data_IF_813416394670
#
_entry.id   IF_813416394670
#
_cell.length_a   1.000
_cell.length_b   1.000
_cell.length_c   1.000
_cell.angle_alpha   90.00
_cell.angle_beta   90.00
_cell.angle_gamma   90.00
#
_symmetry.space_group_name_H-M   'P 1'
#
loop_
_entity.id
_entity.type
_entity.pdbx_description
1 polymer ?
#
# COMPACT_ATOMS: atom_id res chain seq x y z
N UNK A 1 -12.95 -17.10 3.62
CA UNK A 1 -12.22 -18.26 4.35
C UNK A 1 -11.00 -17.78 3.78
N UNK A 2 -9.95 -17.45 4.91
CA UNK A 2 -8.52 -17.05 4.78
C UNK A 2 -7.82 -18.17 3.83
N UNK A 3 -6.69 -17.97 3.03
CA UNK A 3 -5.79 -19.10 2.22
C UNK A 3 -4.92 -19.77 3.40
N UNK A 4 -5.40 -21.46 3.41
CA UNK A 4 -4.75 -22.11 4.12
C UNK A 4 -2.82 -21.76 4.59
N UNK A 5 -2.99 -21.87 5.75
CA UNK A 5 -1.50 -21.31 6.53
C UNK A 5 -0.27 -21.49 5.29
N UNK A 6 0.01 -22.23 4.58
CA UNK A 6 1.08 -22.51 3.77
C UNK A 6 1.26 -21.62 2.29
N UNK A 7 0.10 -20.98 1.65
CA UNK A 7 -0.66 -20.48 0.18
C UNK A 7 -0.58 -19.29 1.19
N UNK A 8 -0.58 -18.22 1.61
CA UNK A 8 -0.61 -17.39 2.83
C UNK A 8 0.79 -16.97 3.04
N UNK A 9 1.92 -17.45 3.13
CA UNK A 9 2.97 -17.47 3.72
C UNK A 9 3.85 -17.32 1.93
N UNK A 10 3.76 -18.00 0.64
CA UNK A 10 4.20 -17.99 0.03
C UNK A 10 4.08 -16.95 -0.96
N UNK A 11 2.60 -16.04 -0.47
CA UNK A 11 1.84 -15.06 -0.79
C UNK A 11 2.87 -13.78 -0.16
N UNK A 12 2.96 -13.57 1.05
CA UNK A 12 3.69 -13.22 1.65
C UNK A 12 5.22 -12.85 1.21
N UNK A 13 6.11 -14.04 0.88
CA UNK A 13 7.47 -14.39 0.89
C UNK A 13 7.03 -13.78 -0.81
N UNK A 14 6.18 -13.59 -2.21
CA UNK A 14 6.31 -12.96 -3.22
C UNK A 14 5.86 -11.67 -2.76
N UNK A 15 4.93 -11.39 -2.10
CA UNK A 15 4.84 -9.66 -1.92
C UNK A 15 6.25 -9.68 -1.71
N UNK A 16 7.40 -9.78 -0.53
CA UNK A 16 8.40 -9.49 -0.46
C UNK A 16 9.38 -9.43 -1.75
N UNK A 17 9.66 -10.23 -2.22
CA UNK A 17 10.03 -10.22 -3.37
C UNK A 17 9.80 -8.99 -4.49
N UNK A 18 8.76 -9.49 -5.14
CA UNK A 18 8.02 -8.21 -5.81
C UNK A 18 8.68 -6.38 -5.46
N UNK A 19 8.63 -6.26 -3.73
CA UNK A 19 9.05 -5.06 -3.80
C UNK A 19 10.32 -4.65 -3.72
N UNK A 20 11.47 -6.06 -3.33
CA UNK A 20 12.61 -5.75 -3.46
C UNK A 20 13.02 -5.77 -5.32
N UNK A 21 12.50 -6.36 -5.81
CA UNK A 21 13.12 -6.30 -7.14
C UNK A 21 12.25 -4.77 -7.64
N UNK A 22 11.15 -4.42 -7.29
CA UNK A 22 10.62 -2.94 -7.81
C UNK A 22 11.78 -1.90 -7.53
N UNK A 23 11.78 -1.70 -6.61
CA UNK A 23 12.92 -1.07 -5.36
C UNK A 23 14.48 -0.87 -6.37
N UNK A 24 15.14 -2.31 -6.11
CA UNK A 24 16.09 -2.52 -6.95
C UNK A 24 16.05 -2.08 -8.38
N UNK A 25 15.34 -2.56 -9.56
CA UNK A 25 15.05 -1.71 -10.33
C UNK A 25 15.04 0.02 -10.66
N UNK A 26 13.90 0.59 -9.47
CA UNK A 26 14.22 1.71 -9.91
C UNK A 26 15.73 2.18 -9.63
N UNK A 27 16.27 1.64 -8.54
CA UNK A 27 17.47 2.18 -8.05
C UNK A 27 18.43 2.24 -9.42
N UNK A 28 18.57 1.23 -9.85
CA UNK A 28 19.72 0.99 -11.07
C UNK A 28 19.25 1.98 -12.19
N UNK A 29 17.68 1.80 -12.87
CA UNK A 29 17.08 3.00 -13.29
C UNK A 29 17.51 4.50 -12.98
N UNK A 30 17.40 4.80 -12.07
CA UNK A 30 17.64 6.45 -11.66
C UNK A 30 19.19 6.18 -11.72
N UNK A 31 20.29 5.45 -11.51
CA UNK A 31 21.38 5.49 -11.50
C UNK A 31 22.43 5.98 -13.27
N UNK A 32 21.15 4.75 -13.99
CA UNK A 32 21.02 4.77 -15.54
C UNK A 32 21.28 6.01 -16.42
N UNK A 33 19.84 6.65 -16.27
CA UNK A 33 18.90 7.13 -17.05
C UNK A 33 18.44 8.33 -16.00
N UNK A 34 19.21 9.13 -14.63
CA UNK A 34 18.63 9.97 -13.40
C UNK A 34 17.38 11.01 -14.59
N UNK A 35 17.81 11.49 -15.77
CA UNK A 35 16.92 12.40 -16.34
C UNK A 35 15.67 11.67 -16.85
N UNK A 36 15.60 10.74 -17.39
CA UNK A 36 14.38 9.73 -17.67
C UNK A 36 13.36 9.60 -16.40
N UNK A 37 13.90 9.17 -15.70
CA UNK A 37 13.10 8.63 -13.94
C UNK A 37 12.60 10.03 -13.75
N UNK A 38 13.41 10.99 -13.46
CA UNK A 38 13.04 12.48 -13.12
C UNK A 38 11.87 13.03 -14.06
N UNK A 39 12.25 12.51 -15.36
CA UNK A 39 10.62 13.22 -15.92
C UNK A 39 9.74 12.26 -16.25
N UNK A 40 9.40 10.51 -15.61
CA UNK A 40 8.59 9.99 -15.42
C UNK A 40 7.84 10.47 -14.25
N UNK A 41 8.70 10.95 -13.26
CA UNK A 41 8.29 10.78 -11.81
C UNK A 41 7.65 12.33 -11.81
N UNK A 42 7.66 13.32 -12.77
CA UNK A 42 7.14 14.66 -13.05
C UNK A 42 5.88 14.30 -13.51
N UNK A 43 6.03 13.77 -14.29
CA UNK A 43 4.78 13.07 -15.63
C UNK A 43 3.78 12.59 -14.17
N UNK A 44 4.28 11.93 -13.58
CA UNK A 44 3.14 11.17 -12.35
C UNK A 44 2.40 12.80 -11.41
N UNK A 45 3.47 13.12 -11.36
CA UNK A 45 3.09 14.77 -10.78
C UNK A 45 2.11 15.75 -11.07
N UNK A 46 1.69 15.52 -12.12
CA UNK A 46 0.90 16.41 -13.27
C UNK A 46 -0.62 15.97 -12.40
N UNK A 47 -1.16 15.60 -11.85
CA UNK A 47 -1.92 15.47 -10.83
C UNK A 47 -2.14 15.83 -9.78
N UNK A 48 -0.78 16.11 -9.25
CA UNK A 48 -0.73 16.96 -7.48
C UNK A 48 0.16 18.27 -8.36
N UNK A 49 -0.14 18.93 -8.71
CA UNK A 49 0.87 20.35 -8.76
C UNK A 49 1.15 21.14 -7.55
N UNK A 50 0.52 20.93 -6.59
CA UNK A 50 0.99 21.46 -5.08
C UNK A 50 2.48 20.76 -4.89
N UNK A 51 2.98 19.70 -5.30
CA UNK A 51 3.76 18.77 -4.42
C UNK A 51 4.91 19.71 -5.11
N UNK A 52 5.94 20.45 -4.81
CA UNK A 52 7.31 20.25 -5.52
C UNK A 52 8.18 19.00 -5.50
N UNK A 53 8.90 19.03 -6.76
CA UNK A 53 9.68 17.79 -7.05
C UNK A 53 10.41 17.78 -5.76
N UNK A 54 11.34 18.21 -5.26
CA UNK A 54 12.48 18.21 -4.18
C UNK A 54 12.18 17.84 -2.76
N UNK A 55 10.73 17.93 -2.71
CA UNK A 55 10.05 17.43 -1.08
C UNK A 55 9.76 16.18 -1.36
N UNK A 56 9.50 15.39 -2.24
CA UNK A 56 8.97 13.88 -2.28
C UNK A 56 10.19 12.96 -3.28
N UNK A 57 10.03 13.61 -4.21
CA UNK A 57 10.62 12.79 -5.16
C UNK A 57 11.94 11.88 -4.84
N UNK A 58 12.66 12.37 -4.24
CA UNK A 58 13.90 12.15 -3.41
C UNK A 58 13.72 10.86 -2.71
N UNK A 59 12.48 10.59 -1.89
CA UNK A 59 12.32 9.41 -1.42
C UNK A 59 11.67 8.28 -2.40
N UNK A 60 11.63 8.55 -2.96
CA UNK A 60 11.12 7.38 -4.32
C UNK A 60 12.54 6.05 -4.26
N UNK A 61 12.20 4.57 -4.16
CA UNK A 61 13.23 3.66 -4.36
C UNK A 61 14.63 3.98 -3.12
N UNK A 62 14.10 5.14 -1.77
CA UNK A 62 14.75 4.58 -0.58
C UNK A 62 14.68 3.61 0.04
N UNK A 63 15.23 3.38 1.07
CA UNK A 63 14.51 2.44 2.26
C UNK A 63 13.69 2.88 2.61
N UNK A 64 13.13 3.79 3.02
CA UNK A 64 11.62 4.59 3.35
C UNK A 64 11.05 4.31 2.70
N UNK A 65 10.55 4.64 1.31
CA UNK A 65 9.83 4.09 0.42
C UNK A 65 9.58 2.59 0.41
N UNK A 66 10.88 1.59 0.75
CA UNK A 66 10.87 0.10 0.70
C UNK A 66 10.08 -0.13 1.49
N UNK A 67 9.81 0.37 3.35
CA UNK A 67 9.19 -0.06 4.18
C UNK A 67 7.94 0.62 3.75
N UNK A 68 7.70 2.07 3.55
CA UNK A 68 6.38 2.15 3.10
C UNK A 68 5.08 1.20 1.69
N UNK A 69 6.15 1.13 0.97
CA UNK A 69 5.27 0.14 0.19
C UNK A 69 5.47 -1.17 0.25
N UNK A 70 6.19 -1.96 0.88
CA UNK A 70 5.68 -3.38 1.91
C UNK A 70 4.78 -3.23 2.93
N UNK A 71 4.55 -2.22 3.83
CA UNK A 71 3.62 -2.27 4.71
C UNK A 71 2.37 -2.12 4.00
N UNK A 72 2.27 -1.15 2.81
CA UNK A 72 1.03 -1.14 2.53
C UNK A 72 0.58 -2.18 1.35
N UNK A 73 1.40 -2.71 1.10
CA UNK A 73 1.18 -3.98 -0.21
C UNK A 73 0.94 -5.56 1.07
N UNK A 74 0.91 -5.47 2.28
CA UNK A 74 1.13 -6.23 3.37
C UNK A 74 -0.21 -6.22 4.06
N UNK A 75 -0.89 -5.09 4.77
CA UNK A 75 -1.52 -4.64 5.09
C UNK A 75 -2.80 -5.22 3.83
N UNK A 76 -2.93 -4.40 2.90
CA UNK A 76 -4.10 -5.17 1.84
C UNK A 76 -4.06 -6.86 1.49
N UNK A 77 -2.71 -7.57 1.80
CA UNK A 77 -3.09 -9.13 1.35
C UNK A 77 -3.56 -9.33 2.99
N UNK A 78 -3.82 -8.97 4.33
CA UNK A 78 -4.29 -9.34 5.52
C UNK A 78 -5.77 -8.89 5.16
N UNK A 79 -5.99 -7.53 4.86
CA UNK A 79 -7.11 -6.88 4.77
C UNK A 79 -8.36 -7.62 3.48
N UNK A 80 -8.09 -8.74 3.16
CA UNK A 80 -8.52 -8.81 1.76
C UNK A 80 -10.31 -9.16 2.34
N UNK A 81 -11.21 -8.63 1.77
CA UNK A 81 -12.75 -8.62 1.49
C UNK A 81 -12.67 -8.81 0.40
N UNK A 82 -13.81 -10.17 0.03
CA UNK A 82 -14.04 -10.94 -1.01
C UNK A 82 -15.65 -11.08 -1.00
N UNK A 83 -16.76 -11.11 -1.99
CA UNK A 83 -18.23 -11.59 -1.99
C UNK A 83 -17.90 -12.69 -1.31
N UNK A 84 -19.02 -12.89 -0.91
CA UNK A 84 -19.28 -13.76 0.18
C UNK A 84 -18.88 -14.46 1.62
N UNK A 85 -17.18 -13.54 1.59
CA UNK A 85 -16.61 -13.58 2.70
C UNK A 85 -17.50 -12.65 4.19
N UNK A 86 -16.10 -12.45 5.34
CA UNK A 86 -17.06 -12.19 6.55
C UNK A 86 -16.42 -10.63 5.97
N UNK A 87 -17.89 -10.02 6.24
CA UNK A 87 -17.19 -8.13 6.30
C UNK A 87 -16.19 -7.73 7.26
N UNK A 88 -15.40 -6.56 7.25
CA UNK A 88 -14.47 -6.35 7.94
C UNK A 88 -15.25 -6.03 9.31
N UNK A 89 -14.84 -6.24 10.35
CA UNK A 89 -15.45 -5.66 11.84
C UNK A 89 -14.53 -4.06 12.09
N UNK A 90 -14.09 -3.25 11.19
CA UNK A 90 -13.33 -2.27 11.99
C UNK A 90 -13.74 -1.06 12.66
N UNK A 91 -13.15 -0.84 13.16
CA UNK A 91 -14.06 0.35 13.91
C UNK A 91 -14.47 1.36 13.43
N UNK A 92 -15.51 2.10 14.02
CA UNK A 92 -15.95 3.35 13.66
C UNK A 92 -16.24 4.39 14.66
N UNK A 93 -16.20 5.39 14.20
CA UNK A 93 -17.07 6.51 15.23
C UNK A 93 -18.71 7.74 15.00
N UNK A 94 -19.62 6.89 15.61
CA UNK A 94 -20.56 7.64 15.75
C UNK A 94 -20.62 9.09 15.85
N UNK A 95 -21.78 9.71 15.06
CA UNK A 95 -22.08 11.31 14.93
C UNK A 95 -22.00 11.58 16.54
N UNK A 96 -22.05 11.06 17.71
CA UNK A 96 -21.98 11.10 18.85
C UNK A 96 -20.45 11.62 19.19
N UNK A 97 -19.70 11.18 18.32
CA UNK A 97 -18.37 10.56 19.25
C UNK A 97 -18.11 9.48 19.77
N UNK A 98 -19.09 8.78 19.89
CA UNK A 98 -18.94 7.43 20.42
C UNK A 98 -17.98 6.40 19.54
N UNK A 99 -16.94 5.53 19.84
CA UNK A 99 -16.36 4.70 18.77
C UNK A 99 -17.07 3.58 19.10
N UNK A 100 -17.64 2.21 18.18
CA UNK A 100 -17.86 1.52 18.16
C UNK A 100 -17.47 0.81 16.94
N UNK A 101 -17.80 -0.40 16.51
CA UNK A 101 -17.84 -1.55 15.00
C UNK A 101 -18.84 -1.77 14.39
N UNK A 102 -18.21 -1.82 13.02
CA UNK A 102 -18.80 -2.19 12.01
C UNK A 102 -19.87 -3.51 12.45
N UNK A 103 -19.88 -4.44 12.63
CA UNK A 103 -20.44 -5.34 12.86
C UNK A 103 -21.39 -5.00 14.09
N UNK A 104 -21.23 -3.97 14.64
CA UNK A 104 -22.51 -3.51 15.97
C UNK A 104 -23.85 -3.20 15.67
N UNK A 105 -23.48 -2.49 14.10
CA UNK A 105 -24.84 -2.25 13.02
C UNK A 105 -25.42 -3.03 12.44
N UNK A 106 -24.79 -4.75 12.47
CA UNK A 106 -25.34 -5.81 11.92
C UNK A 106 -26.55 -6.22 12.35
N UNK A 107 -26.74 -6.04 13.69
CA UNK A 107 -28.00 -6.73 14.36
C UNK A 107 -29.07 -5.84 14.07
N UNK A 108 -30.00 -5.98 13.25
CA UNK A 108 -30.98 -5.12 13.10
C UNK A 108 -32.77 -5.61 14.20
N UNK A 109 -33.01 -4.23 14.37
CA UNK A 109 -34.01 -4.26 15.27
C UNK A 109 -35.10 -3.19 13.73
#
# INVERSE_FOLDING_TARGET
MGLPGPGLWLKRFWVLLQVVVHVAVGKVCLILFPERVKQHILAMNQKNPHFSYDNWAPTFYSMQYFWFVLKVRWQRLEDRTEPGGLAPNCPVVQLSGQRCNIWDFMHGE
#
